data_IF_581269946270
#
_entry.id   IF_581269946270
#
_cell.length_a   1.000
_cell.length_b   1.000
_cell.length_c   1.000
_cell.angle_alpha   90.00
_cell.angle_beta   90.00
_cell.angle_gamma   90.00
#
_symmetry.space_group_name_H-M   'P 1'
#
loop_
_entity.id
_entity.type
_entity.pdbx_description
1 polymer ?
#
# COMPACT_ATOMS: atom_id res chain seq x y z
N UNK A 1 8.98 -8.53 8.95
CA UNK A 1 7.28 -8.40 9.07
C UNK A 1 7.46 -7.16 9.65
N UNK A 2 7.72 -6.74 10.55
CA UNK A 2 7.03 -5.24 11.38
C UNK A 2 7.12 -4.29 10.48
N UNK A 3 8.67 -4.10 10.00
CA UNK A 3 8.89 -2.93 9.21
C UNK A 3 7.94 -2.51 7.81
N UNK A 4 7.44 -3.81 7.37
CA UNK A 4 6.25 -3.61 6.00
C UNK A 4 5.14 -3.70 6.47
N UNK A 5 4.85 -4.07 7.83
CA UNK A 5 3.21 -3.87 8.48
C UNK A 5 3.25 -2.66 8.84
N UNK A 6 3.69 -2.23 9.67
CA UNK A 6 4.41 -0.79 9.97
C UNK A 6 3.85 0.76 8.97
N UNK A 7 5.00 0.20 7.11
CA UNK A 7 4.10 0.96 6.80
C UNK A 7 2.93 0.45 5.94
N UNK A 8 2.60 -0.03 5.85
CA UNK A 8 1.34 -0.72 5.45
C UNK A 8 0.26 -0.27 6.14
N UNK A 9 0.25 0.03 7.47
CA UNK A 9 -0.02 0.90 8.56
C UNK A 9 -0.36 2.22 8.18
N UNK A 10 0.94 2.95 7.69
CA UNK A 10 1.04 4.35 7.81
C UNK A 10 0.35 4.58 6.18
N UNK A 11 0.28 3.83 5.76
CA UNK A 11 0.04 3.86 3.84
C UNK A 11 -1.87 4.27 4.45
N UNK A 12 -2.32 2.89 4.91
CA UNK A 12 -3.77 2.91 5.31
C UNK A 12 -4.55 3.96 6.13
N UNK A 13 -3.63 4.38 6.89
CA UNK A 13 -3.89 5.62 7.24
C UNK A 13 -3.84 6.93 7.43
N UNK A 14 -3.25 6.78 5.74
CA UNK A 14 -3.41 8.79 5.16
C UNK A 14 -4.47 8.53 4.08
N UNK A 15 -4.74 7.58 3.19
CA UNK A 15 -6.08 7.37 2.58
C UNK A 15 -6.38 6.49 2.14
N UNK A 16 -7.75 5.99 1.87
CA UNK A 16 -8.20 4.72 1.32
C UNK A 16 -7.46 4.50 0.26
N UNK A 17 -7.47 3.16 0.41
CA UNK A 17 -6.06 2.44 -0.52
C UNK A 17 -6.81 1.17 -1.20
N UNK A 18 -6.88 0.75 -2.22
CA UNK A 18 -7.30 -0.58 -2.83
C UNK A 18 -6.12 -1.64 -2.70
N UNK A 19 -6.22 -2.79 -2.53
CA UNK A 19 -5.18 -4.23 -2.48
C UNK A 19 -4.21 -4.02 -3.30
N UNK A 20 -4.14 -3.71 -5.10
CA UNK A 20 -3.38 -3.50 -5.36
C UNK A 20 -2.62 -2.63 -5.54
N UNK A 21 -3.51 -1.18 -4.62
CA UNK A 21 -2.85 -0.09 -4.89
C UNK A 21 -1.24 -0.45 -3.55
N UNK A 22 -1.95 -0.73 -2.57
CA UNK A 22 -1.11 -1.32 -1.29
C UNK A 22 0.29 -2.33 -1.60
N UNK A 23 0.05 -3.18 -2.14
CA UNK A 23 0.67 -4.46 -3.29
C UNK A 23 2.03 -3.81 -3.59
N UNK A 24 1.78 -2.65 -4.58
CA UNK A 24 2.28 -1.68 -5.08
C UNK A 24 3.06 -1.02 -4.68
N UNK A 25 2.44 -0.30 -3.59
CA UNK A 25 3.14 0.71 -2.83
C UNK A 25 4.46 0.07 -1.94
N UNK A 26 4.00 -1.25 -1.56
CA UNK A 26 4.84 -1.86 -0.67
C UNK A 26 5.89 -2.49 -1.19
N UNK A 27 5.59 -2.51 -2.86
CA UNK A 27 6.48 -3.32 -3.58
C UNK A 27 8.02 -2.18 -4.11
N UNK A 28 7.22 -0.92 -4.39
CA UNK A 28 8.11 0.18 -5.41
C UNK A 28 9.01 1.29 -4.22
N UNK A 29 8.51 1.33 -3.23
CA UNK A 29 9.02 2.03 -2.20
C UNK A 29 10.24 1.61 -1.21
N UNK A 30 10.03 0.37 -0.49
CA UNK A 30 11.15 -0.28 0.22
C UNK A 30 12.42 0.70 0.52
N UNK A 31 12.71 1.39 -0.83
CA UNK A 31 14.12 1.92 -0.40
C UNK A 31 13.68 3.52 -0.05
N UNK A 32 12.85 3.86 -0.39
CA UNK A 32 12.80 5.55 0.02
C UNK A 32 12.86 6.24 0.90
N UNK A 33 11.78 5.58 2.21
CA UNK A 33 11.72 5.99 3.44
C UNK A 33 12.93 5.79 3.90
N UNK A 34 13.83 5.42 4.28
CA UNK A 34 14.79 5.68 4.94
C UNK A 34 16.02 6.42 4.39
N UNK A 35 15.98 7.28 3.13
CA UNK A 35 16.58 8.20 2.82
C UNK A 35 16.05 9.87 3.13
N UNK A 36 15.10 9.72 3.70
CA UNK A 36 14.10 11.15 3.80
C UNK A 36 13.83 11.29 5.55
N UNK A 37 14.07 10.41 6.11
CA UNK A 37 14.02 11.09 7.80
C UNK A 37 15.42 10.57 8.32
N UNK A 38 15.76 11.61 8.34
CA UNK A 38 16.91 11.78 8.88
C UNK A 38 16.28 12.43 10.42
N UNK A 39 16.78 11.10 11.02
CA UNK A 39 16.79 11.23 12.48
C UNK A 39 17.97 10.57 12.79
N UNK A 40 19.08 11.42 13.51
CA UNK A 40 20.46 10.95 13.64
C UNK A 40 20.17 9.80 15.25
N UNK A 41 20.11 9.02 15.40
CA UNK A 41 20.38 8.21 16.74
C UNK A 41 21.66 6.80 16.26
N UNK A 42 22.05 6.94 17.64
CA UNK A 42 23.35 6.48 17.96
C UNK A 42 23.30 4.82 18.15
N UNK A 43 22.59 4.45 17.36
CA UNK A 43 22.75 2.82 17.24
C UNK A 43 22.09 2.32 16.17
N UNK A 44 23.52 1.75 15.09
CA UNK A 44 23.63 1.06 14.29
C UNK A 44 22.74 -0.48 14.55
N UNK A 45 22.35 -1.16 13.54
CA UNK A 45 22.62 -2.26 12.88
C UNK A 45 23.07 -2.21 11.40
N UNK A 46 24.71 -2.39 11.55
CA UNK A 46 25.54 -2.90 10.70
C UNK A 46 25.03 -4.42 9.66
N UNK A 47 24.35 -4.31 9.01
CA UNK A 47 24.67 -5.39 7.81
C UNK A 47 24.74 -4.96 6.39
N UNK A 48 25.62 -5.93 5.95
CA UNK A 48 26.35 -5.03 4.65
C UNK A 48 25.29 -5.22 3.75
N UNK A 49 25.65 -3.94 2.36
CA UNK A 49 25.03 -4.33 0.63
C UNK A 49 24.79 -5.93 0.52
N UNK A 50 23.62 -5.82 0.40
CA UNK A 50 23.10 -7.04 0.13
C UNK A 50 22.05 -6.70 -1.24
N UNK A 51 22.61 -6.70 -2.22
CA UNK A 51 22.00 -6.22 -3.28
C UNK A 51 20.43 -6.23 -3.85
N UNK A 52 20.10 -5.69 -4.47
CA UNK A 52 18.51 -5.11 -4.76
C UNK A 52 17.77 -6.30 -5.22
N UNK A 53 17.65 -7.30 -4.17
CA UNK A 53 16.54 -8.03 -3.99
C UNK A 53 14.93 -7.44 -3.38
N UNK A 54 14.40 -7.77 -5.04
CA UNK A 54 12.84 -7.39 -5.17
C UNK A 54 12.42 -7.89 -3.23
N UNK A 55 11.48 -7.23 -2.65
CA UNK A 55 10.69 -7.68 -1.47
C UNK A 55 10.43 -9.27 -1.72
N UNK A 56 10.08 -9.69 -0.80
CA UNK A 56 10.03 -11.42 -0.59
C UNK A 56 8.26 -11.27 -1.36
N UNK A 57 7.26 -11.35 -2.20
CA UNK A 57 6.06 -11.25 -2.38
C UNK A 57 5.10 -12.24 -1.36
N UNK A 58 5.97 -13.02 -1.02
CA UNK A 58 5.09 -14.07 -0.17
C UNK A 58 4.85 -13.02 1.47
N UNK A 59 5.81 -12.27 1.27
CA UNK A 59 5.77 -11.18 2.63
C UNK A 59 4.94 -10.30 2.65
N UNK A 60 5.09 -9.85 1.15
CA UNK A 60 3.66 -8.86 1.09
C UNK A 60 2.16 -9.46 1.12
N UNK A 61 2.04 -10.76 0.77
CA UNK A 61 0.54 -11.33 1.04
C UNK A 61 0.58 -11.80 2.15
N UNK A 62 1.29 -11.89 3.25
CA UNK A 62 1.49 -12.26 4.58
C UNK A 62 0.97 -10.59 4.98
N UNK A 63 1.21 -9.37 5.15
CA UNK A 63 1.14 -7.96 5.29
C UNK A 63 -0.54 -7.66 5.02
N UNK A 64 -0.73 -8.17 3.49
CA UNK A 64 -2.06 -8.15 3.04
C UNK A 64 -3.36 -8.38 3.72
N UNK A 65 -2.62 -9.91 4.12
CA UNK A 65 -3.92 -10.72 4.76
C UNK A 65 -4.15 -10.13 6.26
N UNK A 66 -3.10 -9.62 6.33
CA UNK A 66 -3.30 -8.98 8.18
C UNK A 66 -4.12 -8.34 8.48
N UNK A 67 -3.50 -7.15 6.98
CA UNK A 67 -4.27 -5.93 7.13
C UNK A 67 -6.41 -6.07 6.96
N UNK A 68 -6.40 -7.52 5.73
CA UNK A 68 -8.03 -7.94 5.55
C UNK A 68 -8.22 -7.97 7.04
N UNK A 69 -7.54 -9.10 7.74
CA UNK A 69 -7.90 -9.96 8.90
C UNK A 69 -8.84 -8.82 10.25
N UNK A 70 -7.71 -7.80 10.06
CA UNK A 70 -7.66 -6.06 11.08
C UNK A 70 -8.76 -5.58 10.67
N UNK A 71 -9.72 -5.90 9.19
CA UNK A 71 -10.27 -5.09 8.76
C UNK A 71 -10.49 -3.76 8.14
N UNK A 72 -8.91 -3.56 7.96
CA UNK A 72 -7.75 -2.12 7.99
C UNK A 72 -8.10 -2.13 5.82
N UNK A 73 -8.04 -3.34 5.47
CA UNK A 73 -8.36 -3.09 3.85
C UNK A 73 -9.57 -4.07 3.86
N UNK A 74 -10.68 -2.94 3.01
CA UNK A 74 -11.93 -3.63 2.12
C UNK A 74 -12.18 -3.08 0.82
N UNK A 75 -11.52 -3.67 0.19
CA UNK A 75 -12.19 -3.27 -1.63
C UNK A 75 -13.47 -2.88 -1.63
N UNK A 76 -13.93 -3.48 -1.07
CA UNK A 76 -16.09 -3.44 -1.95
C UNK A 76 -15.93 -1.95 -1.21
N UNK A 77 -15.82 -1.58 0.15
CA UNK A 77 -16.22 -0.50 0.78
C UNK A 77 -15.28 1.05 -0.18
N UNK A 78 -14.29 0.47 -0.54
CA UNK A 78 -13.11 1.39 -1.52
C UNK A 78 -14.04 1.97 -2.63
N UNK A 79 -14.38 0.36 -3.67
CA UNK A 79 -14.98 0.46 -5.07
C UNK A 79 -16.70 1.71 -5.09
N UNK A 80 -17.14 1.29 -3.49
CA UNK A 80 -18.59 1.91 -3.27
C UNK A 80 -18.33 3.58 -3.06
N UNK A 81 -17.36 3.94 -2.18
CA UNK A 81 -16.58 5.35 -2.03
C UNK A 81 -16.34 6.50 -3.25
N UNK A 82 -15.16 5.02 -4.09
CA UNK A 82 -14.74 5.47 -5.33
C UNK A 82 -16.11 5.61 -6.21
N UNK A 83 -17.03 4.86 -6.50
CA UNK A 83 -18.04 5.16 -7.29
C UNK A 83 -18.65 6.18 -7.39
N UNK A 84 -19.39 6.82 -5.69
CA UNK A 84 -19.74 7.92 -5.46
C UNK A 84 -18.93 9.36 -5.68
N UNK A 85 -17.79 8.92 -5.34
CA UNK A 85 -16.96 10.23 -5.41
C UNK A 85 -16.53 10.94 -7.19
N UNK A 86 -16.75 9.47 -7.81
CA UNK A 86 -16.46 9.64 -9.43
C UNK A 86 -17.48 10.11 -10.17
N UNK A 87 -18.73 9.44 -9.25
CA UNK A 87 -19.99 10.02 -9.97
C UNK A 87 -20.24 10.68 -9.77
N UNK A 88 -19.96 11.53 -8.57
CA UNK A 88 -20.43 13.21 -8.20
C UNK A 88 -19.33 14.05 -9.06
N UNK A 89 -18.65 13.67 -9.66
CA UNK A 89 -17.69 14.69 -10.73
C UNK A 89 -18.40 14.40 -11.92
N UNK A 90 -19.37 13.35 -12.35
CA UNK A 90 -19.74 13.58 -13.59
C UNK A 90 -19.20 12.44 -14.55
N UNK A 91 -18.33 11.36 -14.20
CA UNK A 91 -17.75 10.34 -14.61
C UNK A 91 -18.89 9.24 -15.15
N UNK A 92 -18.96 9.02 -16.79
CA UNK A 92 -19.38 7.48 -16.37
C UNK A 92 -19.31 6.42 -16.05
N UNK A 93 -20.08 5.46 -16.04
CA UNK A 93 -20.13 4.07 -15.07
C UNK A 93 -18.79 3.37 -15.73
N UNK A 94 -19.00 3.35 -17.22
CA UNK A 94 -17.75 2.51 -17.89
C UNK A 94 -16.37 3.13 -17.64
N UNK A 95 -15.90 4.78 -17.68
CA UNK A 95 -14.81 5.38 -17.24
C UNK A 95 -14.22 4.55 -15.79
N UNK A 96 -15.38 4.87 -14.72
CA UNK A 96 -15.27 4.36 -13.34
C UNK A 96 -15.12 3.15 -13.08
N UNK A 97 -15.41 2.15 -14.22
CA UNK A 97 -15.50 0.33 -14.09
C UNK A 97 -13.83 0.38 -14.50
N UNK A 98 -13.40 0.97 -15.64
CA UNK A 98 -12.37 1.12 -16.25
C UNK A 98 -11.02 1.52 -14.86
N UNK A 99 -11.16 2.41 -14.64
CA UNK A 99 -10.44 3.35 -13.61
C UNK A 99 -10.46 1.83 -12.15
N UNK A 100 -11.48 1.51 -11.88
CA UNK A 100 -11.13 0.63 -10.47
C UNK A 100 -10.37 -0.67 -11.22
N UNK A 101 -10.72 -1.29 -12.26
CA UNK A 101 -9.75 -2.62 -12.83
C UNK A 101 -8.40 -2.00 -12.76
N UNK A 102 -8.47 -0.96 -13.18
CA UNK A 102 -6.55 -0.27 -13.41
C UNK A 102 -6.10 -0.52 -11.62
N UNK A 103 -6.94 -0.24 -10.78
CA UNK A 103 -6.68 0.08 -9.33
C UNK A 103 -6.93 -1.50 -8.89
N UNK A 104 -7.47 -2.58 -9.47
CA UNK A 104 -7.38 -3.88 -9.12
C UNK A 104 -8.47 -4.29 -8.19
N UNK A 105 -9.31 -3.55 -8.54
CA UNK A 105 -10.54 -3.73 -7.79
C UNK A 105 -12.08 -3.86 -8.91
#
# INVERSE_FOLDING_TARGET
>A
MNDLLSRAMRLLSQRDHSEAELRRKLAAQSFVAKARFGGKGPHAPTSPTVAEEPVDPALIDQVVVYCYQHNWLDDKRFAHSYIGSRSRKGYGAQRIRSELMQKGV
#
